data_IF_345324779323
#
_entry.id   IF_345324779323
#
_cell.length_a   1.000
_cell.length_b   1.000
_cell.length_c   1.000
_cell.angle_alpha   90.00
_cell.angle_beta   90.00
_cell.angle_gamma   90.00
#
_symmetry.space_group_name_H-M   'P 1'
#
loop_
_entity.id
_entity.type
_entity.pdbx_description
1 polymer ?
#
# COMPACT_ATOMS: atom_id res chain seq x y z
N UNK A 1 1.55 18.47 -8.71
CA UNK A 1 2.13 17.88 -9.73
C UNK A 1 1.43 17.10 -11.16
N UNK A 2 1.75 17.03 -12.20
CA UNK A 2 1.56 16.71 -13.08
C UNK A 2 0.53 15.18 -13.38
N UNK A 3 1.03 14.30 -12.54
CA UNK A 3 1.04 13.04 -12.84
C UNK A 3 -0.24 12.58 -11.59
N UNK A 4 -0.81 13.90 -10.70
CA UNK A 4 -2.34 13.85 -9.87
C UNK A 4 -2.32 12.94 -9.06
N UNK A 5 -0.99 12.26 -8.73
CA UNK A 5 -0.50 11.44 -7.68
C UNK A 5 -1.68 11.49 -5.85
N UNK A 6 -2.40 10.92 -5.87
CA UNK A 6 -2.89 10.85 -4.01
C UNK A 6 -1.73 11.17 -3.15
N UNK A 7 -0.31 10.79 -3.43
CA UNK A 7 0.82 10.63 -2.44
C UNK A 7 1.45 11.75 -2.64
N UNK A 8 1.29 12.61 -2.92
CA UNK A 8 2.32 13.59 -3.69
C UNK A 8 2.28 14.36 -1.41
N UNK A 9 1.55 14.18 -1.33
CA UNK A 9 1.77 14.67 0.38
C UNK A 9 2.74 14.48 1.21
N UNK A 10 3.09 13.14 0.69
CA UNK A 10 4.51 12.65 1.65
C UNK A 10 5.44 13.49 1.47
N UNK A 11 5.62 14.13 0.24
CA UNK A 11 6.87 14.86 0.60
C UNK A 11 7.04 16.48 1.24
N UNK A 12 5.64 16.72 1.55
CA UNK A 12 6.08 17.83 2.61
C UNK A 12 7.06 19.12 2.81
N UNK A 13 7.39 17.74 3.76
CA UNK A 13 9.04 17.96 4.44
C UNK A 13 9.83 18.43 3.46
N UNK A 14 9.62 18.17 2.47
CA UNK A 14 11.03 18.76 1.45
C UNK A 14 10.98 20.03 0.97
N UNK A 15 11.66 20.89 1.03
CA UNK A 15 11.59 21.82 0.22
C UNK A 15 11.25 22.39 -0.53
N UNK A 16 10.32 23.44 -1.12
CA UNK A 16 9.67 23.87 -1.95
C UNK A 16 8.63 23.18 -2.73
N UNK A 17 8.31 21.82 -1.80
CA UNK A 17 7.01 21.16 -2.16
C UNK A 17 5.88 21.61 -2.13
N UNK A 18 5.49 22.91 -1.27
CA UNK A 18 4.22 23.43 -1.28
C UNK A 18 3.61 24.08 -2.15
N UNK A 19 5.32 25.14 -2.91
CA UNK A 19 5.30 25.92 -4.45
C UNK A 19 4.73 25.26 -5.14
N UNK A 20 5.89 24.41 -5.58
CA UNK A 20 5.92 23.22 -6.79
C UNK A 20 4.08 22.38 -7.09
N UNK A 21 3.67 22.10 -5.79
CA UNK A 21 2.34 21.58 -5.74
C UNK A 21 1.33 22.86 -6.43
N UNK A 22 2.08 24.11 -5.70
CA UNK A 22 0.73 25.18 -6.00
C UNK A 22 1.10 25.64 -7.54
N UNK A 23 1.99 25.47 -7.82
CA UNK A 23 2.40 25.76 -9.36
C UNK A 23 3.00 26.90 -9.35
N UNK A 24 3.95 27.47 -8.36
CA UNK A 24 4.78 28.82 -8.35
C UNK A 24 5.94 28.10 -8.70
N UNK A 25 6.38 27.08 -8.55
CA UNK A 25 7.94 26.56 -8.34
C UNK A 25 8.37 25.54 -9.71
N UNK A 26 9.10 25.41 -10.36
CA UNK A 26 9.20 23.59 -11.19
C UNK A 26 9.72 23.00 -10.39
N UNK A 27 9.20 21.63 -10.23
CA UNK A 27 9.42 20.47 -10.09
C UNK A 27 11.28 20.49 -9.87
N UNK A 28 11.70 20.72 -10.77
CA UNK A 28 13.26 20.86 -10.79
C UNK A 28 14.17 21.58 -9.63
N UNK A 29 13.08 22.25 -8.80
CA UNK A 29 13.17 23.18 -7.86
C UNK A 29 13.39 22.44 -6.48
N UNK A 30 12.69 21.43 -6.34
CA UNK A 30 12.47 20.62 -5.31
C UNK A 30 13.72 20.30 -4.13
N UNK A 31 13.93 20.37 -2.64
CA UNK A 31 14.95 20.15 -2.17
C UNK A 31 15.28 18.80 -2.00
N UNK A 32 15.68 18.17 -3.47
CA UNK A 32 16.87 17.08 -3.58
C UNK A 32 17.62 17.61 -4.45
N UNK A 33 18.87 17.02 -4.12
CA UNK A 33 20.06 17.04 -4.93
C UNK A 33 21.09 15.55 -4.80
N UNK A 34 21.52 15.83 -5.82
CA UNK A 34 22.93 14.30 -5.95
C UNK A 34 23.93 14.89 -6.29
N UNK A 35 24.88 15.81 -5.21
CA UNK A 35 25.90 15.93 -5.40
C UNK A 35 27.44 15.34 -6.23
N UNK A 36 26.63 14.02 -5.42
CA UNK A 36 27.64 12.79 -6.21
C UNK A 36 27.05 11.61 -6.88
N UNK A 37 27.66 10.54 -7.13
CA UNK A 37 26.66 9.58 -7.78
C UNK A 37 26.02 8.66 -6.70
N UNK A 38 26.74 8.97 -5.47
CA UNK A 38 26.22 8.15 -4.32
C UNK A 38 25.97 8.44 -3.13
N UNK A 39 25.34 9.88 -3.38
CA UNK A 39 25.35 11.10 -2.28
C UNK A 39 24.28 11.34 -2.17
N UNK A 40 22.58 11.49 -1.76
CA UNK A 40 21.83 12.03 -2.15
C UNK A 40 21.56 13.35 -0.55
N UNK A 41 21.44 14.83 -1.19
CA UNK A 41 21.51 15.71 -0.37
C UNK A 41 19.81 15.94 -0.01
N UNK A 42 19.16 15.85 0.90
CA UNK A 42 17.56 16.49 1.01
C UNK A 42 17.88 17.36 2.16
N UNK A 43 16.88 19.03 1.40
CA UNK A 43 16.82 19.74 2.09
C UNK A 43 15.25 20.21 2.98
N UNK A 44 15.00 20.20 4.02
CA UNK A 44 13.86 20.33 4.48
C UNK A 44 13.28 21.36 4.99
N UNK A 45 11.77 22.03 4.69
CA UNK A 45 11.33 23.08 4.94
C UNK A 45 11.48 23.39 6.33
N UNK A 46 11.41 22.56 7.47
CA UNK A 46 11.53 22.67 8.67
C UNK A 46 12.35 21.37 9.32
N UNK A 47 12.42 21.62 10.42
CA UNK A 47 13.03 20.50 11.31
C UNK A 47 11.26 19.52 11.43
N UNK A 48 12.13 18.45 10.88
CA UNK A 48 11.42 16.75 10.69
C UNK A 48 11.69 15.89 11.71
N UNK A 49 11.45 15.43 12.94
CA UNK A 49 12.22 14.67 13.63
C UNK A 49 11.85 12.94 13.06
N UNK A 50 10.31 12.95 12.09
CA UNK A 50 10.54 11.79 11.57
C UNK A 50 10.76 11.44 10.53
N UNK A 51 11.22 12.53 9.67
CA UNK A 51 11.81 12.36 7.96
C UNK A 51 12.48 11.33 8.13
N UNK A 52 13.23 10.36 8.66
CA UNK A 52 14.40 9.08 8.30
C UNK A 52 13.31 8.20 8.09
N UNK A 53 12.18 8.09 9.41
CA UNK A 53 10.90 6.93 9.50
C UNK A 53 10.12 7.03 7.66
N UNK A 54 9.62 8.57 7.01
CA UNK A 54 9.43 8.65 6.15
C UNK A 54 10.20 8.01 4.73
N UNK A 55 11.52 8.06 4.67
CA UNK A 55 12.29 7.53 3.77
C UNK A 55 12.30 6.33 3.57
N UNK A 56 11.35 5.33 4.83
CA UNK A 56 11.14 3.93 3.93
C UNK A 56 10.38 3.65 2.89
N UNK A 57 9.26 4.88 3.04
CA UNK A 57 8.47 4.67 1.71
C UNK A 57 8.93 5.56 0.31
N UNK A 58 9.75 6.04 0.08
CA UNK A 58 10.42 6.55 -1.32
C UNK A 58 11.05 5.43 -1.94
N UNK A 59 10.66 5.17 -2.71
CA UNK A 59 11.41 4.28 -3.44
C UNK A 59 12.24 4.75 -4.99
N UNK A 60 13.60 4.69 -5.26
CA UNK A 60 13.79 5.00 -6.56
C UNK A 60 13.64 4.57 -7.92
N UNK A 61 13.04 5.36 -8.93
CA UNK A 61 13.07 5.00 -9.81
C UNK A 61 13.67 4.71 -11.16
N UNK A 62 13.66 4.28 -11.51
CA UNK A 62 14.78 4.78 -13.00
C UNK A 62 14.13 5.03 -14.05
N UNK A 63 14.70 6.73 -14.53
CA UNK A 63 14.21 7.65 -14.83
C UNK A 63 14.31 7.33 -16.73
N UNK A 64 15.15 6.37 -17.15
CA UNK A 64 15.10 5.96 -18.72
C UNK A 64 14.02 4.94 -18.85
N UNK A 65 13.41 4.18 -18.04
CA UNK A 65 12.49 3.21 -17.98
C UNK A 65 11.46 4.03 -17.95
N UNK A 66 11.39 5.14 -17.21
CA UNK A 66 9.95 5.98 -17.04
C UNK A 66 9.84 6.50 -18.68
N UNK A 67 11.04 7.37 -19.07
CA UNK A 67 11.05 7.79 -20.35
C UNK A 67 10.90 6.77 -21.47
N UNK A 68 11.34 5.52 -21.70
CA UNK A 68 11.12 5.03 -22.59
C UNK A 68 9.19 4.03 -22.56
N UNK A 69 8.60 4.06 -21.27
CA UNK A 69 7.64 3.49 -21.52
C UNK A 69 6.61 4.80 -20.97
N UNK A 70 6.97 5.35 -20.42
CA UNK A 70 5.73 6.33 -20.58
C UNK A 70 4.59 6.31 -19.56
N UNK A 71 3.44 6.26 -19.92
CA UNK A 71 1.91 5.86 -19.38
C UNK A 71 1.62 4.16 -19.31
N UNK A 72 2.80 3.25 -19.97
CA UNK A 72 3.38 2.01 -19.58
C UNK A 72 3.87 1.31 -18.91
N UNK A 73 4.97 2.38 -18.19
CA UNK A 73 5.54 2.40 -16.82
C UNK A 73 5.07 1.50 -16.32
N UNK A 74 4.78 -0.03 -15.72
CA UNK A 74 4.16 -0.17 -14.39
C UNK A 74 3.01 -1.20 -15.04
N UNK A 75 2.89 -1.45 -16.34
CA UNK A 75 1.07 -1.48 -16.62
C UNK A 75 1.54 -3.40 -16.95
N UNK A 76 2.62 -3.98 -17.05
CA UNK A 76 3.44 -5.02 -17.26
C UNK A 76 4.43 -5.41 -16.48
N UNK A 77 4.71 -6.85 -16.51
CA UNK A 77 6.36 -7.49 -16.28
C UNK A 77 7.11 -6.85 -16.81
N UNK A 78 7.19 -6.88 -18.51
CA UNK A 78 7.82 -6.65 -19.34
C UNK A 78 8.08 -4.85 -19.23
N UNK A 79 7.14 -4.26 -18.36
CA UNK A 79 7.26 -2.39 -18.68
C UNK A 79 7.36 -2.11 -16.96
N UNK A 80 8.18 -2.74 -16.44
CA UNK A 80 8.97 -2.64 -14.41
C UNK A 80 10.01 -2.56 -14.57
N UNK A 81 10.92 -1.80 -13.93
CA UNK A 81 12.23 -1.82 -13.90
C UNK A 81 12.60 -1.80 -12.25
N UNK A 82 12.66 -2.76 -11.80
CA UNK A 82 13.25 -3.61 -10.02
C UNK A 82 14.55 -3.31 -9.73
N UNK A 83 14.27 -2.90 -8.30
CA UNK A 83 15.76 -2.56 -7.68
C UNK A 83 15.84 -3.40 -6.70
N UNK A 84 14.85 -4.07 -6.27
CA UNK A 84 13.97 -4.79 -5.37
C UNK A 84 14.80 -6.12 -4.61
N UNK A 85 14.33 -7.22 -4.15
CA UNK A 85 14.99 -8.82 -3.98
C UNK A 85 14.05 -9.67 -4.94
N UNK A 86 13.35 -8.96 -5.88
CA UNK A 86 12.38 -9.87 -6.59
C UNK A 86 12.27 -9.36 -8.07
N UNK A 87 11.97 -10.19 -8.96
CA UNK A 87 11.56 -8.97 -10.38
C UNK A 87 9.96 -9.68 -10.32
N UNK A 88 9.05 -9.15 -10.86
CA UNK A 88 7.79 -9.60 -11.45
C UNK A 88 7.89 -10.66 -12.54
N UNK A 89 7.15 -11.29 -13.01
CA UNK A 89 6.93 -12.52 -13.68
C UNK A 89 5.12 -12.39 -13.77
N UNK A 90 4.12 -12.59 -15.02
CA UNK A 90 3.73 -12.89 -15.16
C UNK A 90 2.49 -12.01 -15.03
N UNK A 91 2.59 -10.60 -14.84
CA UNK A 91 1.66 -9.77 -14.84
C UNK A 91 1.46 -8.87 -15.24
N UNK A 92 0.00 -8.28 -15.70
CA UNK A 92 -0.56 -7.43 -15.92
C UNK A 92 -1.82 -6.90 -15.60
N UNK A 93 -2.39 -5.35 -15.80
CA UNK A 93 -3.11 -4.90 -15.17
C UNK A 93 -4.50 -5.60 -14.94
N UNK A 94 -4.82 -6.66 -15.74
CA UNK A 94 -5.98 -7.76 -15.48
C UNK A 94 -5.78 -9.03 -15.15
N UNK A 95 -4.34 -9.01 -14.51
CA UNK A 95 -3.65 -10.50 -13.88
C UNK A 95 -4.62 -10.69 -12.84
N UNK A 96 -5.17 -11.99 -12.84
CA UNK A 96 -5.39 -12.53 -11.41
C UNK A 96 -4.35 -13.70 -11.01
N UNK A 97 -3.39 -13.40 -11.29
CA UNK A 97 -1.75 -14.23 -10.62
C UNK A 97 -0.75 -13.63 -11.27
N UNK A 98 -0.17 -13.22 -10.26
CA UNK A 98 1.43 -13.20 -10.74
C UNK A 98 2.62 -14.06 -9.80
N UNK A 99 3.88 -13.62 -10.48
CA UNK A 99 5.14 -14.37 -9.71
C UNK A 99 6.01 -13.22 -9.19
N UNK A 100 6.62 -13.66 -7.89
CA UNK A 100 8.08 -12.79 -7.89
C UNK A 100 8.67 -13.62 -7.68
N UNK A 101 9.99 -13.36 -8.66
CA UNK A 101 11.02 -14.02 -9.09
C UNK A 101 12.02 -13.46 -8.43
N UNK A 102 12.64 -14.48 -7.38
CA UNK A 102 14.15 -13.89 -7.10
C UNK A 102 15.42 -13.18 -8.26
N UNK A 103 15.87 -11.85 -7.68
CA UNK A 103 16.24 -11.17 -8.26
C UNK A 103 17.97 -11.32 -8.12
N UNK A 104 18.81 -11.60 -9.13
CA UNK A 104 20.11 -12.16 -9.46
C UNK A 104 21.20 -11.36 -9.38
N UNK A 105 20.39 -10.06 -9.47
CA UNK A 105 21.55 -8.55 -9.36
C UNK A 105 21.20 -8.05 -8.21
N UNK A 106 20.21 -8.54 -7.26
CA UNK A 106 20.04 -7.32 -5.61
C UNK A 106 20.95 -7.18 -4.89
N UNK A 107 21.34 -6.41 -4.45
CA UNK A 107 22.70 -6.74 -3.86
C UNK A 107 22.64 -7.21 -2.30
N UNK A 108 21.49 -7.61 -1.77
CA UNK A 108 21.51 -8.53 -0.81
C UNK A 108 20.46 -9.94 -1.04
N UNK A 109 21.21 -10.44 -2.73
CA UNK A 109 20.67 -11.67 -2.49
C UNK A 109 20.57 -12.86 -2.11
N UNK A 110 22.36 -12.86 -1.56
CA UNK A 110 22.40 -14.01 -0.56
C UNK A 110 21.49 -14.54 0.79
N UNK A 111 20.80 -13.09 1.44
CA UNK A 111 19.62 -13.24 2.15
C UNK A 111 18.29 -13.52 1.76
N UNK A 112 18.45 -13.17 0.42
CA UNK A 112 16.53 -13.81 0.24
C UNK A 112 16.85 -15.63 -0.46
N UNK A 113 15.94 -16.22 0.81
CA UNK A 113 15.53 -17.60 0.73
C UNK A 113 14.86 -18.32 -0.53
N UNK A 114 13.90 -17.46 -0.74
CA UNK A 114 12.70 -18.15 -1.14
C UNK A 114 12.94 -17.62 -2.97
N UNK A 115 12.77 -19.02 -3.82
CA UNK A 115 13.27 -18.86 -4.98
C UNK A 115 12.20 -17.95 -5.81
N UNK A 116 10.97 -18.29 -5.31
CA UNK A 116 9.83 -17.91 -6.03
C UNK A 116 8.54 -17.67 -5.22
N UNK A 117 7.48 -16.53 -5.38
CA UNK A 117 6.53 -16.47 -4.27
C UNK A 117 5.61 -16.33 -5.60
N UNK A 118 4.16 -16.71 -5.65
CA UNK A 118 3.14 -17.21 -6.35
C UNK A 118 2.29 -16.53 -5.80
N UNK A 119 1.42 -15.73 -6.43
CA UNK A 119 0.36 -14.70 -6.12
C UNK A 119 -0.67 -15.08 -7.14
N UNK A 120 -2.29 -15.26 -5.96
CA UNK A 120 -2.90 -15.66 -6.92
C UNK A 120 -4.21 -14.61 -6.01
N UNK A 121 -5.30 -14.34 -6.99
CA UNK A 121 -6.52 -13.48 -6.34
C UNK A 121 -7.47 -14.50 -6.29
N UNK A 122 -7.90 -14.36 -4.63
CA UNK A 122 -9.16 -15.17 -4.72
C UNK A 122 -10.34 -14.55 -3.94
N UNK A 123 -11.20 -14.58 -4.23
CA UNK A 123 -12.63 -14.11 -3.75
C UNK A 123 -13.54 -14.52 -2.78
N UNK A 124 -13.17 -15.54 -2.76
CA UNK A 124 -14.45 -16.80 -2.00
C UNK A 124 -13.32 -17.37 -0.35
N UNK A 125 -13.95 -16.54 0.76
CA UNK A 125 -12.85 -17.20 1.73
C UNK A 125 -12.95 -18.78 1.76
N UNK A 126 -14.09 -19.51 1.92
CA UNK A 126 -14.01 -20.83 1.75
C UNK A 126 -12.99 -21.65 1.02
N UNK A 127 -13.22 -20.90 -0.43
CA UNK A 127 -12.35 -21.43 -1.16
C UNK A 127 -10.88 -21.14 -0.48
N UNK A 128 -10.25 -20.07 -0.34
CA UNK A 128 -8.94 -20.05 0.56
C UNK A 128 -8.35 -21.12 0.94
N UNK A 129 -9.43 -20.75 2.57
CA UNK A 129 -9.46 -21.73 3.52
C UNK A 129 -9.04 -23.26 2.74
N UNK A 130 -10.08 -23.86 1.87
CA UNK A 130 -9.98 -24.96 1.71
C UNK A 130 -8.24 -25.45 0.78
N UNK A 131 -7.76 -24.30 -0.12
CA UNK A 131 -6.72 -24.10 -0.72
C UNK A 131 -5.46 -24.27 0.37
N UNK A 132 -5.85 -23.86 1.52
CA UNK A 132 -4.93 -23.77 2.54
C UNK A 132 -4.37 -25.12 3.27
N UNK A 133 -5.80 -25.77 3.80
CA UNK A 133 -6.21 -26.85 4.73
C UNK A 133 -5.37 -27.99 3.08
N UNK A 134 -5.50 -27.85 1.92
CA UNK A 134 -4.47 -28.66 1.12
C UNK A 134 -3.46 -28.27 0.64
N UNK A 135 -3.03 -27.39 1.27
CA UNK A 135 -1.26 -27.08 1.23
C UNK A 135 -0.91 -26.49 -0.48
N UNK A 136 -2.13 -25.99 -0.79
CA UNK A 136 -1.78 -25.16 -2.30
C UNK A 136 -1.83 -23.62 -2.08
N UNK A 137 -1.78 -23.32 -0.76
CA UNK A 137 -1.69 -21.94 -0.60
C UNK A 137 -0.65 -22.36 1.36
N UNK A 138 0.39 -21.40 1.23
CA UNK A 138 1.56 -21.26 2.59
C UNK A 138 0.65 -20.34 3.25
N UNK A 139 0.43 -19.09 2.68
CA UNK A 139 -0.68 -17.71 3.26
C UNK A 139 -2.06 -17.91 2.96
N UNK A 140 -2.98 -17.68 3.91
CA UNK A 140 -4.31 -17.10 3.65
C UNK A 140 -4.94 -16.27 4.41
N UNK A 141 -5.32 -15.30 4.24
CA UNK A 141 -6.14 -14.20 5.06
C UNK A 141 -7.55 -14.77 5.94
N UNK A 142 -8.04 -14.76 6.79
CA UNK A 142 -9.12 -15.30 7.12
C UNK A 142 -10.15 -13.97 7.53
N UNK A 143 -11.44 -14.08 7.25
CA UNK A 143 -12.59 -13.14 7.45
C UNK A 143 -13.40 -13.63 8.36
N UNK A 144 -14.49 -13.07 8.77
CA UNK A 144 -15.69 -13.63 9.33
C UNK A 144 -15.64 -14.77 10.32
N UNK A 145 -17.15 -15.73 10.30
CA UNK A 145 -16.68 -17.34 10.64
C UNK A 145 -15.92 -18.16 10.38
N UNK A 146 -14.77 -17.95 9.72
CA UNK A 146 -13.94 -18.92 9.56
C UNK A 146 -12.53 -18.62 10.43
N UNK A 147 -12.71 -18.05 11.12
CA UNK A 147 -11.60 -17.08 12.40
C UNK A 147 -12.10 -17.83 13.73
N UNK A 148 -13.12 -18.01 13.87
CA UNK A 148 -13.88 -19.04 14.63
C UNK A 148 -13.90 -20.75 14.50
N UNK A 149 -14.09 -20.97 13.22
CA UNK A 149 -13.89 -22.69 12.56
C UNK A 149 -12.58 -22.94 12.15
N UNK A 150 -11.83 -22.03 12.03
CA UNK A 150 -10.04 -22.11 12.39
C UNK A 150 -9.29 -21.76 13.36
N UNK A 151 -10.34 -21.55 15.02
CA UNK A 151 -9.57 -21.18 16.24
C UNK A 151 -8.78 -21.99 16.85
N UNK A 152 -8.65 -23.09 16.70
CA UNK A 152 -7.58 -24.65 17.01
C UNK A 152 -6.99 -24.66 16.10
N UNK A 153 -6.71 -24.21 14.91
CA UNK A 153 -5.44 -24.60 13.69
C UNK A 153 -4.23 -23.85 14.27
N UNK A 154 -3.61 -24.54 14.72
CA UNK A 154 -2.05 -24.09 15.23
C UNK A 154 -1.20 -23.02 13.86
N UNK A 155 -1.69 -22.90 13.13
CA UNK A 155 -1.12 -22.07 12.03
C UNK A 155 -1.60 -20.70 12.17
N UNK A 156 -3.42 -20.57 12.69
CA UNK A 156 -3.89 -19.20 12.99
C UNK A 156 -2.93 -18.32 13.63
N UNK A 157 -2.43 -17.13 13.15
CA UNK A 157 -1.91 -16.08 13.32
C UNK A 157 -2.38 -14.65 13.60
N UNK A 158 -2.75 -13.89 15.06
CA UNK A 158 -3.28 -12.80 14.77
C UNK A 158 -2.54 -11.70 14.76
N UNK A 159 -2.63 -10.86 13.86
CA UNK A 159 -1.75 -9.11 13.91
C UNK A 159 -2.63 -8.23 13.74
N UNK A 160 -2.28 -7.54 15.03
CA UNK A 160 -3.23 -6.50 15.45
C UNK A 160 -2.28 -5.27 14.18
N UNK A 161 -3.03 -4.98 13.91
CA UNK A 161 -2.56 -3.49 12.40
C UNK A 161 -3.00 -2.16 12.96
N UNK A 162 -2.27 -1.24 12.80
CA UNK A 162 -2.37 0.23 13.40
C UNK A 162 -3.19 0.73 12.02
N UNK A 163 -4.11 0.50 11.59
CA UNK A 163 -5.03 0.51 10.65
C UNK A 163 -6.60 0.75 10.66
N UNK A 164 -7.43 1.63 10.16
CA UNK A 164 -8.76 1.71 10.62
C UNK A 164 -9.55 1.84 9.27
N UNK A 165 -10.70 1.26 9.39
CA UNK A 165 -11.90 1.49 8.20
C UNK A 165 -12.99 2.49 8.79
N UNK A 166 -13.37 3.12 7.80
CA UNK A 166 -13.92 4.31 8.05
C UNK A 166 -15.12 5.03 6.75
N UNK A 167 -15.90 5.62 6.89
CA UNK A 167 -16.79 5.89 5.73
C UNK A 167 -16.56 7.37 5.08
N UNK A 168 -15.69 7.31 4.10
CA UNK A 168 -15.55 8.86 3.87
C UNK A 168 -16.67 9.70 3.27
N UNK A 169 -16.93 10.54 3.07
CA UNK A 169 -18.70 11.62 2.75
C UNK A 169 -17.88 12.49 1.11
N UNK A 170 -18.68 11.96 0.13
CA UNK A 170 -18.59 13.40 -0.58
C UNK A 170 -19.01 14.48 -0.86
N UNK A 171 -18.79 15.21 0.28
CA UNK A 171 -19.28 16.65 0.60
C UNK A 171 -19.26 17.63 -0.56
N UNK A 172 -19.07 17.09 -1.73
CA UNK A 172 -19.25 17.61 -3.05
C UNK A 172 -20.97 17.63 -3.18
N UNK A 173 -21.36 16.59 -2.65
CA UNK A 173 -23.05 16.01 -2.91
C UNK A 173 -23.66 17.01 -1.60
N UNK A 174 -24.71 17.68 -2.14
CA UNK A 174 -25.34 18.84 -1.50
C UNK A 174 -26.07 17.91 -0.09
N UNK A 175 -26.33 16.81 -0.11
CA UNK A 175 -27.34 16.23 1.22
C UNK A 175 -26.22 16.01 1.70
N UNK A 176 -25.12 14.97 1.01
CA UNK A 176 -23.56 14.49 2.22
C UNK A 176 -22.81 15.81 2.96
N UNK A 177 -23.17 16.96 2.29
CA UNK A 177 -22.62 17.84 2.93
C UNK A 177 -23.18 18.96 4.47
N UNK A 178 -24.22 17.98 4.70
CA UNK A 178 -25.14 18.34 5.45
C UNK A 178 -24.26 17.43 7.06
N UNK A 179 -23.71 18.14 7.47
CA UNK A 179 -22.85 17.76 8.76
C UNK A 179 -23.69 16.67 9.95
N UNK A 180 -25.28 17.32 10.08
CA UNK A 180 -26.21 16.13 11.12
C UNK A 180 -26.38 15.18 10.17
N UNK A 181 -26.74 15.11 8.71
CA UNK A 181 -26.80 13.81 8.31
C UNK A 181 -25.50 12.57 8.64
N UNK A 182 -24.02 13.24 8.31
CA UNK A 182 -23.19 12.28 8.33
C UNK A 182 -22.81 12.05 9.91
N UNK A 183 -23.43 12.63 10.61
CA UNK A 183 -23.46 12.61 12.23
C UNK A 183 -25.00 11.21 12.47
N UNK A 184 -25.88 11.68 12.21
CA UNK A 184 -26.92 10.60 11.98
C UNK A 184 -26.84 9.26 11.33
N UNK A 185 -25.76 9.19 10.34
CA UNK A 185 -25.44 7.91 9.88
C UNK A 185 -24.02 7.41 10.61
N UNK A 186 -23.76 7.93 11.10
CA UNK A 186 -22.35 7.26 11.98
C UNK A 186 -23.24 6.69 13.49
N UNK A 187 -23.66 7.37 13.71
CA UNK A 187 -24.62 7.01 14.96
C UNK A 187 -25.20 5.96 14.81
N UNK A 188 -25.81 5.83 13.65
CA UNK A 188 -26.58 4.49 13.06
C UNK A 188 -25.73 3.11 12.95
N UNK A 189 -24.71 3.74 12.82
CA UNK A 189 -23.81 2.67 12.76
C UNK A 189 -23.53 1.45 13.91
N UNK A 190 -23.88 0.54 14.41
CA UNK A 190 -23.51 -0.65 15.51
C UNK A 190 -22.13 -1.09 14.89
N UNK A 191 -21.38 -0.74 15.69
CA UNK A 191 -20.02 -0.94 15.56
C UNK A 191 -19.46 -2.04 16.30
N UNK A 192 -20.18 -2.16 17.55
CA UNK A 192 -19.94 -3.10 18.05
C UNK A 192 -20.08 -4.67 17.86
N UNK A 193 -21.66 -4.54 16.84
CA UNK A 193 -21.88 -5.64 16.40
C UNK A 193 -21.32 -6.16 14.71
N UNK A 194 -20.55 -4.72 14.26
CA UNK A 194 -19.48 -5.02 12.93
C UNK A 194 -18.75 -5.92 13.42
N UNK A 195 -17.72 -5.29 14.65
CA UNK A 195 -16.78 -6.18 14.98
C UNK A 195 -16.65 -7.76 15.85
N UNK A 196 -17.88 -7.75 16.54
CA UNK A 196 -18.11 -8.83 17.17
C UNK A 196 -19.37 -10.06 16.65
N UNK A 197 -19.98 -9.63 15.14
CA UNK A 197 -20.45 -10.47 14.44
C UNK A 197 -20.29 -10.65 13.12
N UNK A 198 -19.93 -9.64 12.46
CA UNK A 198 -19.30 -9.36 11.21
C UNK A 198 -17.74 -9.48 11.07
N UNK A 199 -17.03 -9.52 11.64
CA UNK A 199 -15.48 -8.99 11.63
C UNK A 199 -14.71 -10.36 12.00
N UNK A 200 -15.48 -10.78 13.47
CA UNK A 200 -14.67 -11.64 14.50
C UNK A 200 -13.12 -12.21 14.24
N UNK A 201 -12.27 -10.95 13.78
CA UNK A 201 -10.76 -11.04 14.20
C UNK A 201 -9.88 -10.32 14.92
N UNK A 202 -10.78 -9.98 16.08
CA UNK A 202 -9.90 -9.11 16.87
C UNK A 202 -10.26 -7.51 16.80
N UNK A 203 -10.56 -7.02 15.65
CA UNK A 203 -10.62 -5.66 15.39
C UNK A 203 -11.49 -5.00 16.74
N UNK A 204 -11.86 -3.74 16.97
CA UNK A 204 -11.84 -3.05 17.98
C UNK A 204 -13.21 -1.94 17.09
N UNK A 205 -14.15 -1.63 18.08
CA UNK A 205 -15.35 -0.36 17.69
C UNK A 205 -13.89 1.10 17.52
N UNK A 206 -13.93 1.71 16.35
CA UNK A 206 -13.66 3.10 16.17
C UNK A 206 -14.25 3.93 16.75
N UNK A 207 -13.23 4.74 17.74
CA UNK A 207 -13.69 5.81 18.80
C UNK A 207 -14.18 7.07 17.93
N UNK A 208 -12.91 7.06 17.42
CA UNK A 208 -12.89 8.67 16.17
C UNK A 208 -12.32 8.52 15.02
N UNK A 209 -12.42 9.42 14.31
CA UNK A 209 -11.69 9.93 12.92
C UNK A 209 -12.16 11.32 12.51
#
# INVERSE_FOLDING_TARGET
>A
PKTKTEFAYQYDAIANYQDIVAGKKSPDTLGVSAPSKYVLKIQLSQPTPYFASQMTGYYPTNEAAVKRYGKQFGTSADKIVTNGAYKIKNFNTTSDSWDYVKDPEYFAKKAVKIAKVHVTVLKDSSTIDNLFATGKLDDAPLSGNLIQKEAKNPALTKTVAANMNYLQFNTKNPQLNNVNLRRAVSAALDRQAMTTKVLQDGSKPAKAF
#
